data_IF_344178229482
#
_entry.id   IF_344178229482
#
_cell.length_a   1.000
_cell.length_b   1.000
_cell.length_c   1.000
_cell.angle_alpha   90.00
_cell.angle_beta   90.00
_cell.angle_gamma   90.00
#
_symmetry.space_group_name_H-M   'P 1'
#
loop_
_entity.id
_entity.type
_entity.pdbx_description
1 polymer ?
#
# COMPACT_ATOMS: atom_id res chain seq x y z
N UNK A 1 -23.75 -1.96 71.11
CA UNK A 1 -22.21 -1.87 70.74
C UNK A 1 -22.48 -1.20 69.41
N UNK A 2 -23.36 -0.17 68.79
CA UNK A 2 -23.97 0.54 69.24
C UNK A 2 -22.50 1.96 68.84
N UNK A 3 -22.92 2.52 67.99
CA UNK A 3 -22.99 3.59 67.71
C UNK A 3 -21.42 4.94 67.04
N UNK A 4 -21.74 5.51 66.61
CA UNK A 4 -22.37 6.95 65.61
C UNK A 4 -22.06 6.99 64.42
N UNK A 5 -23.46 7.81 63.57
CA UNK A 5 -24.20 8.84 63.04
C UNK A 5 -22.99 10.15 63.21
N UNK A 6 -23.33 10.83 61.94
CA UNK A 6 -24.35 10.95 61.46
C UNK A 6 -24.39 12.16 60.23
N UNK A 7 -25.51 12.28 59.63
CA UNK A 7 -26.20 13.65 58.80
C UNK A 7 -25.56 14.20 57.88
N UNK A 8 -26.34 14.93 56.72
CA UNK A 8 -27.20 15.12 55.58
C UNK A 8 -26.89 16.48 55.77
N UNK A 9 -27.21 17.14 54.49
CA UNK A 9 -27.70 18.37 53.78
C UNK A 9 -27.77 18.96 52.40
N UNK A 10 -28.64 18.95 51.25
CA UNK A 10 -28.88 19.48 50.59
C UNK A 10 -29.16 20.82 50.84
N UNK A 11 -28.41 21.73 49.84
CA UNK A 11 -29.65 23.33 49.89
C UNK A 11 -29.27 23.95 48.39
N UNK A 12 -30.06 24.37 47.60
CA UNK A 12 -30.00 24.84 46.45
C UNK A 12 -29.87 26.46 46.65
N UNK A 13 -29.12 27.07 45.70
CA UNK A 13 -29.74 28.37 45.36
C UNK A 13 -29.36 28.91 44.27
N UNK A 14 -29.56 29.20 43.33
CA UNK A 14 -28.75 30.39 42.07
C UNK A 14 -28.51 31.60 42.31
N UNK A 15 -27.82 32.79 41.68
CA UNK A 15 -28.08 33.72 41.18
C UNK A 15 -26.90 34.24 39.80
N UNK A 16 -27.03 34.71 38.99
CA UNK A 16 -26.94 35.69 38.73
C UNK A 16 -25.32 36.57 37.81
N UNK A 17 -25.77 35.86 36.38
CA UNK A 17 -25.26 37.05 35.14
C UNK A 17 -23.98 38.01 35.27
N UNK A 18 -23.19 37.38 34.33
CA UNK A 18 -22.36 38.56 33.75
C UNK A 18 -21.00 39.79 33.86
N UNK A 19 -20.07 39.96 33.14
CA UNK A 19 -20.17 40.11 31.43
C UNK A 19 -18.63 39.92 30.68
N UNK A 20 -18.70 39.34 29.45
CA UNK A 20 -17.61 40.09 28.92
C UNK A 20 -16.43 39.50 28.48
N UNK A 21 -15.93 39.18 27.13
CA UNK A 21 -14.54 39.23 26.26
C UNK A 21 -14.01 37.89 26.37
N UNK A 22 -13.79 37.22 25.28
CA UNK A 22 -12.64 37.15 24.89
C UNK A 22 -12.13 36.63 23.73
N UNK A 23 -12.13 37.47 22.27
CA UNK A 23 -11.13 37.27 21.15
C UNK A 23 -12.03 35.91 20.47
N UNK A 24 -12.20 36.52 19.10
CA UNK A 24 -12.18 35.51 17.50
C UNK A 24 -11.18 35.47 17.25
N UNK A 25 -10.67 34.02 17.73
CA UNK A 25 -9.21 33.46 17.21
C UNK A 25 -9.98 33.38 15.30
N UNK A 26 -10.22 33.84 14.72
CA UNK A 26 -10.06 33.70 13.47
C UNK A 26 -9.14 32.58 12.77
N UNK A 27 -9.39 31.32 12.98
CA UNK A 27 -8.88 30.21 11.75
C UNK A 27 -8.96 30.64 10.48
N UNK A 28 -8.00 30.47 9.58
CA UNK A 28 -8.12 30.83 8.28
C UNK A 28 -7.61 29.39 7.38
N UNK A 29 -8.27 29.26 7.26
CA UNK A 29 -8.80 28.68 5.50
C UNK A 29 -8.11 27.08 5.40
N UNK A 30 -9.03 26.30 5.53
CA UNK A 30 -8.98 25.20 5.11
C UNK A 30 -9.25 24.96 4.10
N UNK A 31 -8.90 24.34 3.00
CA UNK A 31 -9.62 23.80 1.87
C UNK A 31 -9.78 22.04 2.55
N UNK A 32 -11.32 21.69 2.64
CA UNK A 32 -11.47 20.72 3.26
C UNK A 32 -11.37 20.05 1.94
N UNK A 33 -10.51 18.78 1.87
CA UNK A 33 -10.20 17.87 0.90
C UNK A 33 -8.89 16.85 1.34
N UNK A 34 -9.25 15.61 2.14
CA UNK A 34 -8.53 14.91 1.80
C UNK A 34 -8.51 14.26 0.57
N UNK A 35 -6.54 14.36 0.54
CA UNK A 35 -5.78 13.37 -0.57
C UNK A 35 -6.20 11.83 0.43
N UNK A 36 -7.52 11.42 0.19
CA UNK A 36 -7.99 10.19 0.46
C UNK A 36 -6.83 9.15 0.18
N UNK A 37 -5.98 9.07 0.18
CA UNK A 37 -5.42 7.46 0.59
C UNK A 37 -5.98 6.81 1.77
N UNK A 38 -7.00 6.30 1.26
CA UNK A 38 -8.15 5.46 1.87
C UNK A 38 -7.68 4.04 1.37
N UNK A 39 -6.55 3.66 2.58
CA UNK A 39 -6.38 2.23 2.76
C UNK A 39 -7.41 1.67 3.89
N UNK A 40 -7.87 0.61 3.35
CA UNK A 40 -9.40 -0.11 4.65
C UNK A 40 -8.34 -0.46 5.68
N UNK A 41 -9.12 0.34 7.09
CA UNK A 41 -9.36 0.21 8.10
C UNK A 41 -9.13 -2.02 8.69
N UNK A 42 -8.01 -2.67 8.61
CA UNK A 42 -7.88 -3.86 9.13
C UNK A 42 -7.53 -3.70 10.44
N UNK A 43 -8.53 -3.61 11.49
CA UNK A 43 -8.76 -3.81 12.72
C UNK A 43 -8.62 -5.24 13.21
N UNK A 44 -7.74 -5.70 13.73
CA UNK A 44 -7.40 -7.15 14.14
C UNK A 44 -9.27 -7.46 15.30
N UNK A 45 -9.74 -8.73 14.04
CA UNK A 45 -10.68 -9.03 15.07
C UNK A 45 -10.13 -10.75 15.17
N UNK A 46 -10.37 -11.24 16.64
CA UNK A 46 -10.24 -13.18 16.75
C UNK A 46 -10.86 -13.68 16.47
N UNK A 47 -11.21 -14.31 15.19
CA UNK A 47 -12.05 -15.08 15.11
C UNK A 47 -10.75 -16.78 15.51
N UNK A 48 -11.78 -17.51 16.35
CA UNK A 48 -11.35 -18.67 17.07
C UNK A 48 -12.19 -19.98 16.19
N UNK A 49 -11.30 -20.39 15.63
CA UNK A 49 -11.87 -21.52 14.80
C UNK A 49 -10.40 -22.81 14.78
N UNK A 50 -11.04 -23.82 14.84
CA UNK A 50 -10.19 -24.99 14.97
C UNK A 50 -9.70 -25.61 13.82
N UNK A 51 -8.27 -25.82 13.83
CA UNK A 51 -7.62 -27.38 13.16
C UNK A 51 -8.20 -27.65 12.13
N UNK A 52 -7.51 -27.46 10.67
CA UNK A 52 -7.56 -28.36 9.40
C UNK A 52 -6.45 -27.24 8.96
N UNK A 53 -5.53 -28.02 7.70
CA UNK A 53 -4.50 -27.32 7.48
C UNK A 53 -4.85 -26.80 5.96
N UNK A 54 -4.22 -25.27 6.19
CA UNK A 54 -4.36 -23.86 5.07
C UNK A 54 -3.68 -24.57 3.40
N UNK A 55 -3.60 -25.38 3.10
CA UNK A 55 -3.12 -25.70 1.84
C UNK A 55 -4.02 -26.42 0.54
N UNK A 56 -5.42 -26.48 1.10
CA UNK A 56 -6.21 -27.39 0.39
C UNK A 56 -7.58 -26.23 0.40
N UNK A 57 -7.76 -24.90 -0.56
CA UNK A 57 -8.66 -24.66 -0.84
C UNK A 57 -8.04 -23.79 -2.23
N UNK A 58 -8.09 -24.03 -3.26
CA UNK A 58 -8.30 -23.55 -4.95
C UNK A 58 -8.85 -22.41 -5.00
N UNK A 59 -9.01 -21.09 -3.86
CA UNK A 59 -10.51 -20.56 -3.83
C UNK A 59 -9.99 -19.14 -3.12
N UNK A 60 -8.85 -18.80 -3.00
CA UNK A 60 -8.03 -17.83 -1.86
C UNK A 60 -7.07 -17.64 -2.23
N UNK A 61 -6.61 -16.93 -3.76
CA UNK A 61 -5.65 -16.51 -3.81
C UNK A 61 -5.70 -14.85 -3.69
N UNK A 62 -6.60 -14.09 -3.57
CA UNK A 62 -6.45 -12.95 -3.73
C UNK A 62 -8.06 -11.91 -2.94
N UNK A 63 -8.70 -12.93 -1.89
CA UNK A 63 -9.71 -12.59 -1.41
C UNK A 63 -9.87 -12.12 0.33
N UNK A 64 -8.81 -10.95 0.39
CA UNK A 64 -8.85 -10.54 1.59
C UNK A 64 -8.78 -8.79 1.31
N UNK A 65 -9.53 -8.17 0.82
CA UNK A 65 -9.91 -6.80 0.82
C UNK A 65 -12.00 -6.70 0.52
N UNK A 66 -12.65 -6.23 1.34
CA UNK A 66 -13.78 -5.39 0.82
C UNK A 66 -14.62 -6.83 0.72
N UNK A 67 -15.73 -6.73 1.73
CA UNK A 67 -17.29 -6.97 2.29
C UNK A 67 -17.84 -5.90 1.42
N UNK A 68 -18.43 -5.82 0.04
CA UNK A 68 -19.03 -4.65 0.46
C UNK A 68 -20.63 -5.25 -0.40
N UNK A 69 -21.20 -4.55 0.21
CA UNK A 69 -23.19 -4.58 0.08
C UNK A 69 -23.45 -4.90 -1.33
N UNK A 70 -24.62 -5.82 -1.69
CA UNK A 70 -25.15 -5.67 -2.85
C UNK A 70 -25.90 -4.66 -3.56
N UNK A 71 -25.03 -4.42 -4.80
CA UNK A 71 -25.97 -3.06 -5.75
C UNK A 71 -25.70 -3.93 -6.58
N UNK A 72 -27.48 -3.73 -6.85
CA UNK A 72 -27.85 -4.77 -8.34
C UNK A 72 -26.95 -4.60 -9.37
N UNK A 73 -26.83 -5.19 -10.18
CA UNK A 73 -25.88 -5.79 -11.51
C UNK A 73 -26.75 -5.16 -13.03
N UNK A 74 -26.36 -4.19 -13.31
CA UNK A 74 -27.04 -3.78 -14.68
C UNK A 74 -25.82 -4.31 -15.48
N UNK A 75 -26.15 -5.62 -16.02
CA UNK A 75 -25.22 -6.30 -17.07
C UNK A 75 -25.20 -5.39 -18.47
N UNK A 76 -24.07 -4.99 -18.62
CA UNK A 76 -23.85 -4.29 -20.16
C UNK A 76 -23.02 -5.84 -20.83
N UNK A 77 -22.90 -5.29 -21.95
CA UNK A 77 -22.79 -6.93 -22.81
C UNK A 77 -21.05 -6.92 -22.72
N UNK A 78 -19.89 -7.98 -23.01
CA UNK A 78 -18.97 -7.87 -22.64
C UNK A 78 -18.52 -7.55 -23.95
N UNK A 79 -17.17 -5.84 -23.90
CA UNK A 79 -16.68 -5.59 -24.79
C UNK A 79 -15.73 -6.40 -25.32
N UNK A 80 -15.34 -6.62 -26.91
CA UNK A 80 -14.68 -7.32 -27.46
C UNK A 80 -13.14 -6.82 -26.93
N UNK A 81 -13.00 -8.26 -27.12
CA UNK A 81 -11.27 -8.69 -26.14
C UNK A 81 -10.77 -7.81 -27.63
N UNK A 82 -9.93 -7.17 -26.59
CA UNK A 82 -8.36 -6.33 -27.16
C UNK A 82 -7.41 -7.16 -27.22
N UNK A 83 -6.82 -7.17 -28.42
CA UNK A 83 -5.19 -7.90 -28.41
C UNK A 83 -4.15 -7.44 -27.38
N UNK A 84 -4.25 -8.15 -26.13
CA UNK A 84 -3.82 -7.19 -25.76
C UNK A 84 -2.35 -7.79 -24.66
N UNK A 85 -2.03 -8.78 -25.78
CA UNK A 85 -0.55 -8.99 -25.61
C UNK A 85 0.65 -8.35 -25.92
N UNK A 86 1.13 -7.42 -24.82
CA UNK A 86 1.98 -7.17 -25.08
C UNK A 86 3.22 -7.71 -24.84
N UNK A 87 4.83 -6.95 -24.94
CA UNK A 87 5.67 -7.93 -24.80
C UNK A 87 5.84 -8.46 -23.47
N UNK A 88 6.33 -9.97 -23.69
CA UNK A 88 6.29 -10.44 -22.41
C UNK A 88 7.88 -10.33 -21.68
N UNK A 89 8.32 -10.19 -20.33
CA UNK A 89 9.24 -9.87 -20.25
C UNK A 89 9.98 -11.23 -20.57
N UNK A 90 11.50 -11.05 -20.81
CA UNK A 90 12.12 -12.40 -20.33
C UNK A 90 11.93 -13.03 -19.20
N UNK A 91 12.72 -14.19 -19.76
CA UNK A 91 12.60 -15.64 -18.65
C UNK A 91 13.53 -15.27 -17.99
N UNK A 92 13.18 -15.23 -16.59
CA UNK A 92 14.16 -15.44 -15.26
C UNK A 92 14.55 -16.98 -15.04
N UNK A 93 15.66 -17.01 -15.29
CA UNK A 93 15.77 -18.55 -14.47
C UNK A 93 15.79 -18.64 -12.82
N UNK A 94 15.19 -19.69 -12.13
CA UNK A 94 15.13 -19.98 -11.12
C UNK A 94 16.59 -19.38 -9.90
N UNK A 95 17.25 -19.90 -10.26
CA UNK A 95 18.98 -19.71 -9.75
C UNK A 95 19.20 -18.10 -10.28
N UNK A 96 19.07 -17.77 -10.74
CA UNK A 96 18.94 -15.92 -11.11
C UNK A 96 17.93 -14.95 -10.47
N UNK A 97 16.84 -15.98 -10.39
CA UNK A 97 15.71 -15.41 -9.41
C UNK A 97 15.67 -15.00 -8.00
N UNK A 98 16.44 -16.71 -7.36
CA UNK A 98 17.03 -16.71 -5.92
C UNK A 98 18.14 -15.68 -5.72
N UNK A 99 19.21 -15.50 -6.78
CA UNK A 99 20.35 -14.61 -6.40
C UNK A 99 20.35 -13.14 -6.21
N UNK A 100 19.27 -12.54 -6.88
CA UNK A 100 19.12 -11.15 -6.84
C UNK A 100 17.71 -10.70 -6.83
N UNK A 101 17.49 -9.21 -6.99
CA UNK A 101 16.46 -8.72 -6.10
C UNK A 101 16.38 -8.75 -4.45
N UNK A 102 17.02 -8.52 -3.78
CA UNK A 102 17.17 -8.29 -2.29
C UNK A 102 17.53 -6.95 -2.00
N UNK A 103 17.57 -6.32 -2.96
CA UNK A 103 17.75 -4.69 -2.48
C UNK A 103 16.36 -3.98 -2.84
N UNK A 104 15.88 -2.80 -2.44
CA UNK A 104 14.40 -2.36 -2.44
C UNK A 104 15.11 -1.48 -3.93
N UNK A 105 14.00 -1.05 -4.54
CA UNK A 105 14.14 -0.37 -5.98
C UNK A 105 14.08 1.15 -5.52
N UNK A 106 14.44 1.91 -6.39
CA UNK A 106 14.95 3.37 -6.30
C UNK A 106 13.53 4.08 -5.58
N UNK A 107 12.62 3.71 -6.37
CA UNK A 107 10.81 4.16 -6.12
C UNK A 107 10.40 3.89 -4.14
N UNK A 108 11.62 2.73 -3.79
CA UNK A 108 11.10 2.89 -2.14
C UNK A 108 12.30 3.84 -1.33
N UNK A 109 12.98 4.56 -1.73
CA UNK A 109 13.49 5.48 -1.36
C UNK A 109 12.93 7.38 -1.34
N UNK A 110 13.17 7.83 -0.14
CA UNK A 110 12.52 9.21 0.02
C UNK A 110 13.42 10.01 -0.60
N UNK A 111 13.28 10.70 -1.51
CA UNK A 111 14.13 11.28 -2.09
C UNK A 111 14.62 12.85 -1.51
N UNK A 112 14.01 13.46 -0.05
CA UNK A 112 14.33 14.33 0.75
C UNK A 112 15.19 13.71 2.18
N UNK A 113 15.16 12.46 2.18
CA UNK A 113 15.79 12.35 3.39
C UNK A 113 17.13 10.96 2.95
N UNK A 114 16.60 10.47 1.54
CA UNK A 114 17.34 9.58 1.48
C UNK A 114 17.70 8.19 2.07
N UNK A 115 16.32 7.99 2.85
CA UNK A 115 16.01 6.96 3.72
C UNK A 115 15.19 6.02 3.09
N UNK A 116 15.13 4.65 3.06
CA UNK A 116 14.35 3.61 2.35
C UNK A 116 12.96 3.98 3.48
N UNK A 117 12.14 4.00 2.65
CA UNK A 117 10.78 4.30 3.27
C UNK A 117 9.91 2.60 3.12
N UNK A 118 9.67 2.12 5.13
CA UNK A 118 9.42 0.88 4.94
C UNK A 118 8.04 0.56 4.30
N UNK A 119 8.00 -0.79 4.25
CA UNK A 119 6.77 -1.51 3.56
C UNK A 119 5.59 -1.44 4.34
N UNK A 120 4.18 -1.54 3.71
CA UNK A 120 4.43 -1.19 2.42
C UNK A 120 3.97 0.72 2.12
N UNK A 121 5.11 1.04 1.16
CA UNK A 121 5.09 1.99 0.85
C UNK A 121 4.24 2.80 0.72
N UNK A 122 3.34 2.91 0.46
CA UNK A 122 1.85 3.69 0.66
C UNK A 122 1.54 3.93 1.68
N UNK A 123 1.45 3.26 3.28
CA UNK A 123 0.94 3.55 4.05
C UNK A 123 2.23 4.40 4.80
N UNK A 124 3.00 4.61 4.37
CA UNK A 124 4.44 5.62 5.31
C UNK A 124 4.71 6.60 4.11
N UNK A 125 4.23 6.98 3.41
CA UNK A 125 4.40 7.70 1.90
C UNK A 125 3.68 8.55 1.25
N UNK A 126 3.65 9.70 0.59
CA UNK A 126 2.86 10.33 -0.19
C UNK A 126 3.23 10.61 -1.70
N UNK A 127 2.71 9.94 -2.86
CA UNK A 127 3.24 10.36 -4.56
C UNK A 127 2.86 11.56 -4.76
N UNK A 128 3.71 12.60 -4.90
CA UNK A 128 3.31 13.93 -5.69
C UNK A 128 3.49 13.96 -7.14
N UNK A 129 1.94 13.98 -7.54
CA UNK A 129 1.58 13.80 -8.27
C UNK A 129 2.18 15.43 -9.88
N UNK A 130 2.66 16.40 -8.65
CA UNK A 130 3.37 17.15 -9.91
C UNK A 130 4.81 16.74 -10.42
N UNK A 131 5.45 15.82 -9.69
CA UNK A 131 6.67 15.34 -9.97
C UNK A 131 7.06 13.58 -10.02
N UNK A 132 5.71 12.90 -9.43
CA UNK A 132 5.75 11.76 -9.84
C UNK A 132 7.03 11.38 -8.86
N UNK A 133 7.16 11.84 -7.39
CA UNK A 133 7.96 11.76 -6.67
C UNK A 133 7.56 11.06 -5.39
N UNK A 134 7.85 10.03 -4.77
CA UNK A 134 7.07 9.16 -3.35
C UNK A 134 7.82 9.96 -1.77
N UNK A 135 7.31 11.17 -1.35
CA UNK A 135 7.98 11.68 -0.40
C UNK A 135 7.52 10.74 1.09
N UNK A 136 8.44 10.74 1.88
CA UNK A 136 7.93 9.96 3.00
C UNK A 136 7.03 10.70 4.40
N UNK A 137 5.60 10.20 4.74
CA UNK A 137 4.90 11.49 5.68
C UNK A 137 5.83 12.06 6.79
N UNK A 138 7.28 11.82 7.06
CA UNK A 138 8.11 12.61 8.22
C UNK A 138 8.37 13.62 7.06
N UNK A 139 9.06 13.40 6.15
CA UNK A 139 9.40 14.73 5.15
C UNK A 139 8.44 15.58 5.21
N UNK A 140 7.32 15.10 4.28
CA UNK A 140 6.02 15.81 4.63
C UNK A 140 5.32 16.53 5.48
N UNK A 141 5.42 16.05 6.83
CA UNK A 141 4.72 16.83 7.69
C UNK A 141 6.48 17.97 8.33
N UNK A 142 7.63 17.82 7.96
CA UNK A 142 8.28 18.35 8.46
C UNK A 142 8.09 19.71 7.36
N UNK A 143 8.19 19.91 6.06
CA UNK A 143 7.88 20.61 5.40
C UNK A 143 6.51 21.53 5.32
N UNK A 144 5.29 20.89 5.89
CA UNK A 144 3.92 21.71 6.00
C UNK A 144 4.26 22.65 7.73
N UNK A 145 5.18 21.67 8.79
CA UNK A 145 5.71 22.77 9.58
C UNK A 145 6.38 23.74 9.45
N UNK A 146 7.02 23.69 8.31
CA UNK A 146 8.10 25.02 7.56
C UNK A 146 6.98 26.10 6.76
N UNK A 147 5.56 25.86 6.56
CA UNK A 147 4.42 26.78 5.80
C UNK A 147 4.21 26.25 4.71
N UNK A 148 5.15 24.86 4.47
CA UNK A 148 4.90 24.88 2.84
C UNK A 148 4.10 24.01 2.25
N UNK A 149 2.85 23.76 3.12
CA UNK A 149 1.90 22.85 2.68
C UNK A 149 0.94 22.66 1.48
N UNK A 150 1.09 24.05 0.73
CA UNK A 150 0.65 24.60 -0.15
C UNK A 150 1.60 24.36 -1.60
N UNK A 151 2.40 23.81 -0.96
CA UNK A 151 3.37 23.83 -2.29
C UNK A 151 4.29 22.10 -2.28
N UNK A 152 4.49 21.49 -2.79
CA UNK A 152 5.15 19.87 -3.40
C UNK A 152 5.86 20.01 -2.05
N UNK A 153 6.09 19.27 -1.40
CA UNK A 153 7.79 19.04 -0.50
C UNK A 153 9.05 18.81 -1.05
N UNK A 154 9.13 18.20 -2.52
CA UNK A 154 9.91 17.93 -3.56
C UNK A 154 10.34 19.26 -4.62
N UNK A 155 9.39 18.99 -5.30
CA UNK A 155 9.40 20.56 -6.26
C UNK A 155 9.29 21.56 -5.80
N UNK A 156 8.37 21.52 -4.70
CA UNK A 156 7.74 23.37 -4.62
C UNK A 156 6.51 23.79 -5.88
N UNK A 157 6.29 23.31 -6.44
CA UNK A 157 5.18 23.32 -7.30
C UNK A 157 3.31 23.47 -5.97
N UNK A 158 2.77 24.36 -6.35
CA UNK A 158 1.56 24.23 -5.91
C UNK A 158 0.70 22.86 -6.13
N UNK A 159 0.24 22.36 -4.69
CA UNK A 159 -0.37 20.98 -4.50
C UNK A 159 -1.58 21.31 -5.17
N UNK A 160 -2.00 20.21 -6.26
CA UNK A 160 -3.13 20.23 -6.52
C UNK A 160 -4.25 19.82 -5.51
N UNK A 161 -5.20 20.40 -5.65
CA UNK A 161 -6.24 20.61 -4.94
C UNK A 161 -8.05 19.88 -5.51
N UNK A 162 -8.23 19.86 -6.59
CA UNK A 162 -9.08 18.99 -6.79
C UNK A 162 -8.52 17.71 -8.30
N UNK A 163 -9.78 16.78 -8.29
CA UNK A 163 -9.78 15.71 -9.15
C UNK A 163 -8.73 16.08 -10.44
N UNK A 164 -9.37 17.13 -11.03
CA UNK A 164 -9.22 17.90 -12.48
C UNK A 164 -7.81 18.20 -12.39
N UNK A 165 -7.54 19.00 -11.49
CA UNK A 165 -6.41 19.36 -11.33
C UNK A 165 -4.84 18.31 -11.38
N UNK A 166 -5.52 17.29 -10.34
CA UNK A 166 -4.37 16.25 -10.24
C UNK A 166 -4.18 15.40 -11.50
N UNK A 167 -5.62 15.16 -12.50
CA UNK A 167 -5.20 14.05 -13.30
C UNK A 167 -4.71 15.21 -14.68
N UNK A 168 -4.30 16.54 -14.50
CA UNK A 168 -4.03 17.52 -15.54
C UNK A 168 -2.55 16.89 -15.28
N UNK A 169 -2.29 17.32 -14.01
CA UNK A 169 -0.73 17.05 -13.57
C UNK A 169 -0.14 15.33 -14.33
N UNK A 170 -1.01 14.86 -13.98
CA UNK A 170 -0.35 13.38 -14.21
C UNK A 170 -0.30 13.21 -15.71
N UNK A 171 -1.47 13.73 -16.35
CA UNK A 171 -1.50 13.40 -17.92
C UNK A 171 -0.02 14.03 -18.70
N UNK A 172 -0.34 15.22 -18.37
CA UNK A 172 1.03 16.03 -18.85
C UNK A 172 2.46 15.16 -18.19
N UNK A 173 2.63 14.58 -17.51
CA UNK A 173 3.67 13.31 -17.23
C UNK A 173 3.44 12.01 -18.10
N UNK A 174 2.13 11.96 -18.12
CA UNK A 174 2.27 10.28 -19.08
C UNK A 174 2.60 11.00 -20.54
N UNK A 175 1.94 11.68 -21.14
CA UNK A 175 2.77 12.48 -22.39
C UNK A 175 3.89 13.03 -22.47
N UNK A 176 5.02 12.84 -21.24
CA UNK A 176 6.38 13.10 -21.00
C UNK A 176 6.88 11.73 -20.63
N UNK A 177 6.24 10.78 -20.96
CA UNK A 177 6.89 9.10 -20.83
C UNK A 177 7.29 8.53 -19.52
N UNK A 178 6.64 9.33 -18.43
CA UNK A 178 6.86 9.26 -16.91
C UNK A 178 6.23 7.46 -16.55
N UNK A 179 7.39 6.91 -16.26
CA UNK A 179 6.22 5.24 -16.18
C UNK A 179 5.66 5.29 -14.78
N UNK A 180 5.66 6.07 -13.88
CA UNK A 180 5.31 6.14 -12.45
C UNK A 180 3.87 7.00 -12.62
N UNK A 181 4.04 8.46 -13.74
CA UNK A 181 2.63 8.66 -13.74
C UNK A 181 1.81 7.81 -14.86
N UNK A 182 2.34 7.21 -15.86
CA UNK A 182 1.70 6.21 -16.41
C UNK A 182 0.57 4.90 -15.61
N UNK A 183 1.69 4.78 -14.56
CA UNK A 183 1.01 3.39 -14.17
C UNK A 183 0.10 3.99 -12.73
N UNK A 184 -0.01 5.31 -11.97
CA UNK A 184 -1.07 6.35 -11.62
C UNK A 184 -1.71 6.27 -12.37
N UNK A 185 -2.11 6.66 -13.48
CA UNK A 185 -2.91 6.76 -14.64
C UNK A 185 -3.91 5.21 -14.57
N UNK A 186 -3.35 4.46 -15.05
CA UNK A 186 -3.50 3.25 -15.30
C UNK A 186 -4.38 2.93 -14.19
N UNK A 187 -4.27 2.92 -12.49
CA UNK A 187 -4.69 2.78 -11.32
C UNK A 187 -5.98 3.78 -11.05
N UNK A 188 -5.68 4.52 -11.85
CA UNK A 188 -6.81 5.76 -11.87
C UNK A 188 -8.03 4.99 -12.42
N UNK A 189 -7.68 4.49 -13.70
CA UNK A 189 -8.84 3.99 -14.73
C UNK A 189 -9.65 2.72 -13.52
N UNK A 190 -8.42 1.86 -13.03
CA UNK A 190 -8.61 0.35 -12.64
C UNK A 190 -9.95 0.82 -11.60
N UNK A 191 -9.56 1.79 -10.68
CA UNK A 191 -10.72 2.01 -9.26
C UNK A 191 -11.72 3.07 -9.87
N UNK A 192 -11.78 3.72 -11.01
CA UNK A 192 -12.91 4.56 -11.57
C UNK A 192 -12.61 6.01 -10.15
N UNK A 193 -11.40 6.80 -10.28
CA UNK A 193 -11.80 7.76 -9.26
C UNK A 193 -10.65 8.78 -10.17
N UNK A 194 -10.69 10.13 -8.96
CA UNK A 194 -10.44 11.06 -9.71
C UNK A 194 -11.28 12.01 -10.77
N UNK A 195 -12.73 11.84 -10.62
CA UNK A 195 -13.86 11.98 -12.34
C UNK A 195 -13.54 10.91 -13.15
N UNK A 196 -12.84 9.60 -13.34
CA UNK A 196 -12.84 8.75 -14.58
C UNK A 196 -13.73 7.73 -14.74
N UNK A 197 -14.42 7.08 -15.40
CA UNK A 197 -15.14 6.29 -14.85
C UNK A 197 -14.34 5.00 -15.04
N UNK A 198 -15.00 3.82 -14.42
CA UNK A 198 -13.86 2.43 -14.08
C UNK A 198 -13.24 2.20 -15.69
N UNK A 199 -12.20 1.46 -15.70
CA UNK A 199 -12.01 0.98 -17.36
C UNK A 199 -10.94 0.22 -17.09
N UNK A 200 -11.26 -1.46 -16.92
CA UNK A 200 -10.55 -1.94 -16.66
C UNK A 200 -9.02 -2.54 -17.98
N UNK A 201 -9.86 -2.44 -19.51
CA UNK A 201 -9.36 -2.97 -20.32
C UNK A 201 -8.24 -1.45 -20.55
N UNK A 202 -8.50 0.21 -20.31
CA UNK A 202 -7.88 0.81 -20.85
C UNK A 202 -6.60 0.51 -19.35
N UNK A 203 -6.71 0.31 -18.09
CA UNK A 203 -5.79 0.03 -17.21
C UNK A 203 -4.95 -0.45 -17.56
N UNK A 204 -5.18 -2.12 -18.36
CA UNK A 204 -4.48 -2.82 -18.51
C UNK A 204 -3.50 -2.43 -19.65
N UNK A 205 -3.93 -1.89 -21.12
CA UNK A 205 -3.29 -0.66 -21.93
C UNK A 205 -2.09 0.23 -21.01
N UNK A 206 -2.71 0.74 -20.30
CA UNK A 206 -1.33 1.69 -19.58
C UNK A 206 -0.44 0.98 -18.69
N UNK A 207 -0.88 -0.15 -17.82
CA UNK A 207 0.15 -0.55 -17.27
C UNK A 207 1.28 -1.88 -18.38
N UNK A 208 0.53 -1.81 -19.13
CA UNK A 208 1.49 -2.20 -20.34
C UNK A 208 2.26 -1.80 -21.07
N UNK A 209 1.98 -0.15 -20.96
CA UNK A 209 3.06 0.83 -21.51
C UNK A 209 3.81 0.93 -20.22
N UNK A 210 3.35 1.41 -19.52
CA UNK A 210 4.68 1.75 -17.75
C UNK A 210 5.46 0.31 -17.84
N UNK A 211 5.04 -0.60 -18.06
CA UNK A 211 5.91 -2.08 -17.92
C UNK A 211 7.17 -1.89 -18.68
N UNK A 212 6.74 -1.48 -20.39
CA UNK A 212 7.71 -1.47 -20.71
C UNK A 212 8.58 0.13 -21.07
N UNK A 213 8.26 0.70 -19.82
CA UNK A 213 8.88 1.89 -19.40
C UNK A 213 9.59 1.56 -18.25
N UNK A 214 9.75 0.51 -18.00
CA UNK A 214 10.93 -0.31 -16.60
C UNK A 214 9.35 -0.09 -15.33
N UNK A 215 8.66 -0.17 -15.45
CA UNK A 215 7.63 0.32 -13.73
C UNK A 215 7.58 -0.99 -13.41
N UNK A 216 7.83 -1.32 -12.12
CA UNK A 216 7.78 -2.32 -11.52
C UNK A 216 6.43 -2.76 -10.87
N UNK A 217 5.96 -1.63 -10.16
CA UNK A 217 4.21 -2.07 -10.14
C UNK A 217 3.45 -1.73 -11.31
N UNK A 218 3.69 -1.67 -11.73
CA UNK A 218 2.70 -2.07 -13.28
C UNK A 218 3.21 -3.44 -13.74
N UNK A 219 4.38 -3.95 -13.75
CA UNK A 219 5.00 -5.54 -13.80
C UNK A 219 3.62 -6.35 -12.46
N UNK A 220 3.51 -5.73 -11.42
CA UNK A 220 2.75 -6.41 -10.24
C UNK A 220 1.06 -6.56 -10.56
N UNK A 221 1.11 -5.44 -11.20
CA UNK A 221 -0.21 -5.32 -11.53
C UNK A 221 -0.99 -6.06 -12.78
N UNK A 222 0.00 -5.92 -13.57
CA UNK A 222 -0.19 -7.21 -14.48
C UNK A 222 -0.27 -8.59 -14.41
N UNK A 223 0.44 -8.89 -13.37
CA UNK A 223 0.69 -9.99 -12.80
C UNK A 223 -0.72 -10.14 -12.39
N UNK A 224 -1.07 -9.73 -11.62
CA UNK A 224 -1.97 -9.64 -11.16
C UNK A 224 -3.61 -10.00 -12.00
N UNK A 225 -3.76 -9.00 -12.66
CA UNK A 225 -5.12 -9.40 -14.31
C UNK A 225 -4.87 -10.57 -14.70
N UNK A 226 -3.25 -10.76 -15.22
CA UNK A 226 -3.32 -12.16 -16.10
C UNK A 226 -3.61 -13.52 -14.76
N UNK A 227 -3.13 -13.47 -13.84
CA UNK A 227 -3.38 -14.29 -12.85
C UNK A 227 -4.82 -14.59 -12.57
N UNK A 228 -5.56 -13.64 -12.42
CA UNK A 228 -7.27 -13.40 -12.36
C UNK A 228 -7.70 -13.59 -12.87
N UNK A 229 -7.79 -12.97 -14.46
CA UNK A 229 -8.14 -13.29 -15.92
C UNK A 229 -9.12 -11.69 -15.64
N UNK A 230 -8.64 -10.92 -15.18
CA UNK A 230 -9.65 -9.61 -14.29
C UNK A 230 -9.12 -9.05 -16.55
N UNK A 231 -10.31 -8.43 -16.46
CA UNK A 231 -10.33 -7.61 -17.64
C UNK A 231 -9.71 -7.79 -18.87
N UNK A 232 -8.65 -9.53 -19.00
CA UNK A 232 -7.75 -10.38 -19.90
C UNK A 232 -8.39 -11.58 -19.48
N UNK A 233 -8.09 -12.63 -20.75
CA UNK A 233 -7.94 -13.93 -20.59
C UNK A 233 -6.39 -14.44 -19.63
N UNK A 234 -7.52 -15.42 -19.08
CA UNK A 234 -6.90 -15.78 -17.82
C UNK A 234 -5.68 -16.51 -18.68
N UNK A 235 -4.05 -16.17 -18.14
CA UNK A 235 -2.81 -16.79 -18.01
C UNK A 235 -2.09 -16.93 -17.23
N UNK A 236 -2.10 -17.53 -16.55
CA UNK A 236 -0.96 -17.56 -14.99
C UNK A 236 0.15 -18.23 -15.15
N UNK A 237 0.34 -18.16 -16.36
CA UNK A 237 2.31 -18.33 -16.05
C UNK A 237 2.69 -16.85 -16.91
N UNK A 238 1.48 -16.35 -17.90
CA UNK A 238 2.30 -15.26 -18.19
C UNK A 238 2.06 -13.89 -16.66
N UNK A 239 0.84 -14.38 -16.13
CA UNK A 239 0.88 -13.61 -14.86
C UNK A 239 2.22 -13.58 -13.59
N UNK A 240 2.21 -14.91 -13.63
CA UNK A 240 3.59 -15.10 -13.09
C UNK A 240 4.87 -14.94 -13.63
N UNK A 241 4.80 -14.26 -14.69
CA UNK A 241 6.46 -14.18 -15.61
C UNK A 241 6.57 -12.50 -15.47
N UNK A 242 5.53 -11.77 -15.12
CA UNK A 242 5.54 -10.41 -14.88
C UNK A 242 5.63 -10.47 -13.40
N UNK A 243 5.45 -10.81 -12.45
CA UNK A 243 5.79 -11.00 -11.20
C UNK A 243 7.35 -11.63 -10.90
N UNK A 244 7.97 -12.76 -11.76
CA UNK A 244 9.51 -12.71 -11.32
C UNK A 244 10.16 -11.52 -12.42
N UNK A 245 9.79 -10.90 -13.22
CA UNK A 245 10.19 -9.44 -13.60
C UNK A 245 10.86 -9.06 -12.52
N UNK A 246 9.33 -8.92 -11.87
CA UNK A 246 9.55 -7.74 -10.74
C UNK A 246 10.42 -8.02 -10.05
N UNK A 247 9.86 -8.81 -9.39
CA UNK A 247 10.67 -9.90 -8.07
C UNK A 247 12.44 -9.80 -8.66
N UNK A 248 12.95 -10.37 -9.57
CA UNK A 248 13.93 -10.01 -10.12
C UNK A 248 14.80 -8.70 -9.99
N UNK A 249 13.81 -7.65 -10.21
CA UNK A 249 14.67 -6.13 -10.07
C UNK A 249 13.97 -5.64 -8.52
N UNK A 250 13.55 -6.56 -7.77
CA UNK A 250 13.73 -6.21 -6.47
C UNK A 250 12.37 -6.13 -5.59
N UNK A 251 10.91 -6.35 -6.00
CA UNK A 251 10.28 -5.83 -5.96
C UNK A 251 9.40 -6.59 -4.57
N UNK A 252 8.99 -6.07 -3.61
CA UNK A 252 9.16 -7.30 -2.38
C UNK A 252 7.42 -7.74 -2.67
N UNK A 253 6.37 -6.67 -2.77
CA UNK A 253 5.30 -7.68 -3.04
C UNK A 253 4.90 -8.83 -4.02
N UNK A 254 5.56 -8.43 -5.13
CA UNK A 254 5.45 -9.74 -6.55
C UNK A 254 6.46 -10.73 -5.81
N UNK A 255 7.35 -10.44 -4.79
CA UNK A 255 8.44 -12.06 -4.60
C UNK A 255 7.44 -12.38 -2.92
N UNK A 256 6.56 -11.47 -2.47
CA UNK A 256 5.95 -12.25 -1.58
C UNK A 256 4.45 -13.30 -2.57
N UNK A 257 4.23 -12.43 -3.93
CA UNK A 257 2.93 -13.45 -4.18
C UNK A 257 3.82 -14.42 -5.11
N UNK A 258 5.07 -14.49 -5.51
CA UNK A 258 5.78 -16.07 -6.20
C UNK A 258 5.45 -17.00 -4.86
N UNK A 259 6.32 -16.75 -4.00
CA UNK A 259 6.20 -17.19 -2.58
C UNK A 259 4.91 -17.68 -2.45
N UNK A 260 4.06 -17.25 -2.42
CA UNK A 260 2.23 -17.77 -1.92
C UNK A 260 2.24 -18.55 -3.08
N UNK A 261 2.33 -18.49 -4.72
CA UNK A 261 2.64 -19.33 -5.64
C UNK A 261 3.32 -20.74 -5.51
N UNK A 262 4.32 -20.76 -5.29
CA UNK A 262 5.18 -22.02 -5.08
C UNK A 262 4.67 -22.84 -4.04
N UNK A 263 4.18 -22.23 -2.50
CA UNK A 263 2.97 -22.50 -1.38
C UNK A 263 2.05 -24.00 -2.13
N UNK A 264 1.54 -23.08 -3.06
CA UNK A 264 0.45 -23.66 -2.96
C UNK A 264 0.38 -24.89 -4.65
N UNK A 265 1.36 -24.88 -4.89
CA UNK A 265 1.92 -26.00 -5.69
C UNK A 265 2.81 -26.92 -4.96
N UNK A 266 2.73 -26.38 -3.55
CA UNK A 266 3.71 -27.93 -2.67
C UNK A 266 5.02 -27.47 -2.63
N UNK A 267 5.68 -26.47 -3.09
CA UNK A 267 7.40 -26.02 -3.44
C UNK A 267 7.34 -25.01 -2.03
N UNK A 268 7.25 -25.68 -0.90
CA UNK A 268 7.38 -25.14 0.16
C UNK A 268 8.77 -24.72 0.63
N UNK A 269 9.75 -24.95 0.80
CA UNK A 269 11.47 -24.75 0.24
C UNK A 269 11.12 -23.67 -0.78
N UNK A 270 10.88 -23.27 -1.59
CA UNK A 270 11.26 -21.97 -2.74
C UNK A 270 9.97 -20.97 -2.45
N UNK A 271 8.87 -21.34 -1.32
CA UNK A 271 8.12 -20.42 -0.89
C UNK A 271 8.54 -19.89 0.24
N UNK A 272 9.53 -20.51 1.26
CA UNK A 272 10.36 -20.10 2.51
C UNK A 272 11.02 -19.13 1.55
N UNK A 273 12.30 -19.09 0.45
CA UNK A 273 13.64 -18.21 0.12
C UNK A 273 12.65 -17.41 -0.46
N UNK A 274 11.22 -17.03 -1.26
CA UNK A 274 10.69 -16.01 -1.85
C UNK A 274 10.95 -14.98 -0.58
N UNK A 275 9.91 -15.46 0.49
CA UNK A 275 9.62 -14.70 1.26
C UNK A 275 11.05 -14.67 2.51
N UNK A 276 11.68 -15.50 2.51
CA UNK A 276 13.05 -14.46 3.43
C UNK A 276 13.68 -13.29 2.44
N UNK A 277 13.40 -13.51 1.23
CA UNK A 277 14.06 -12.32 0.47
C UNK A 277 13.22 -11.10 0.69
N UNK A 278 12.31 -11.28 0.81
CA UNK A 278 10.79 -9.74 0.56
C UNK A 278 11.05 -9.68 2.36
N UNK A 279 11.28 -10.15 3.49
CA UNK A 279 11.41 -10.23 4.64
C UNK A 279 12.76 -9.33 4.86
N UNK A 280 13.53 -9.76 4.69
CA UNK A 280 14.62 -9.33 4.74
C UNK A 280 14.36 -7.57 3.86
N UNK A 281 13.27 -7.12 2.99
CA UNK A 281 13.33 -5.77 2.51
C UNK A 281 12.30 -5.02 3.28
N UNK A 282 11.70 -5.75 4.56
CA UNK A 282 11.01 -5.50 5.16
C UNK A 282 9.40 -5.44 5.22
N UNK A 283 9.19 -6.82 4.82
CA UNK A 283 7.91 -7.17 4.18
C UNK A 283 7.50 -7.98 5.53
N UNK A 284 6.31 -7.51 6.05
CA UNK A 284 5.56 -8.08 7.47
C UNK A 284 5.00 -9.07 7.09
N UNK A 285 4.40 -9.22 5.85
CA UNK A 285 3.49 -10.19 5.29
C UNK A 285 4.01 -11.84 4.84
N UNK A 286 5.63 -11.61 4.31
CA UNK A 286 6.81 -12.61 4.42
C UNK A 286 7.35 -13.14 5.56
N UNK A 287 7.01 -11.79 6.15
CA UNK A 287 7.76 -12.99 7.97
C UNK A 287 6.71 -13.85 8.87
N UNK A 288 5.54 -13.08 8.33
CA UNK A 288 4.36 -13.68 9.28
C UNK A 288 3.91 -15.13 7.99
N UNK A 289 4.18 -15.36 6.63
CA UNK A 289 4.12 -16.17 6.17
C UNK A 289 5.53 -17.39 6.48
N UNK A 290 6.22 -17.04 6.92
CA UNK A 290 7.94 -18.24 6.95
C UNK A 290 7.53 -17.78 8.39
N UNK A 291 6.88 -17.13 9.62
CA UNK A 291 6.09 -18.10 11.14
C UNK A 291 5.22 -19.21 10.79
N UNK A 292 4.26 -19.21 9.85
CA UNK A 292 3.31 -20.33 9.62
C UNK A 292 4.25 -21.32 9.23
N UNK A 293 4.82 -21.26 8.37
CA UNK A 293 5.48 -22.58 7.58
C UNK A 293 6.09 -23.12 8.90
N UNK A 294 6.93 -22.41 9.91
CA UNK A 294 7.92 -23.21 10.78
C UNK A 294 6.66 -23.20 12.14
N UNK A 295 5.70 -23.05 12.24
CA UNK A 295 4.68 -23.76 12.66
C UNK A 295 4.30 -25.35 12.24
N UNK A 296 4.00 -25.35 10.94
CA UNK A 296 3.87 -26.33 10.24
C UNK A 296 4.85 -27.19 9.84
N UNK A 297 6.23 -26.87 10.35
CA UNK A 297 7.10 -27.47 10.20
C UNK A 297 8.04 -27.82 8.95
N UNK A 298 7.89 -26.78 8.40
CA UNK A 298 8.39 -26.35 6.50
C UNK A 298 9.38 -25.63 6.83
N UNK A 299 9.49 -24.94 7.69
CA UNK A 299 10.54 -23.83 7.98
C UNK A 299 11.49 -24.89 9.52
N UNK A 300 12.40 -24.09 8.99
CA UNK A 300 13.45 -23.76 10.22
C UNK A 300 13.52 -23.14 11.11
N UNK A 301 13.92 -23.20 12.62
CA UNK A 301 13.96 -22.40 13.38
C UNK A 301 15.12 -21.02 13.43
N UNK A 302 15.99 -21.92 12.39
CA UNK A 302 17.25 -21.29 12.06
C UNK A 302 16.54 -19.92 10.57
N UNK A 303 15.67 -20.66 9.77
CA UNK A 303 15.30 -19.87 8.72
C UNK A 303 14.47 -18.37 9.44
N UNK A 304 13.62 -18.98 10.42
CA UNK A 304 12.94 -17.86 11.08
C UNK A 304 13.29 -16.83 11.74
N UNK A 305 14.35 -16.81 12.17
CA UNK A 305 15.03 -16.41 13.03
C UNK A 305 15.92 -15.48 12.18
N UNK A 306 16.58 -15.81 11.26
CA UNK A 306 17.35 -15.44 10.28
C UNK A 306 16.55 -14.33 9.46
N UNK A 307 15.07 -14.75 9.02
CA UNK A 307 13.88 -13.80 8.41
C UNK A 307 13.89 -12.71 9.72
N UNK A 308 13.93 -12.48 10.71
CA UNK A 308 12.70 -12.34 11.68
C UNK A 308 14.35 -10.57 12.12
N UNK A 309 15.88 -11.47 12.36
CA UNK A 309 16.53 -10.37 12.07
C UNK A 309 16.56 -9.76 11.11
N UNK A 310 16.46 -10.03 9.62
CA UNK A 310 16.39 -9.32 8.59
C UNK A 310 15.29 -8.02 8.39
N UNK A 311 14.13 -8.68 8.40
CA UNK A 311 12.92 -7.67 8.68
C UNK A 311 13.66 -6.62 9.97
N UNK A 312 14.11 -7.06 11.17
CA UNK A 312 14.07 -5.82 12.11
C UNK A 312 15.33 -4.96 11.71
N UNK A 313 16.07 -5.40 11.17
CA UNK A 313 17.09 -4.44 10.10
C UNK A 313 17.04 -3.43 9.42
N UNK A 314 16.06 -4.06 8.63
CA UNK A 314 15.40 -3.38 7.33
C UNK A 314 14.29 -2.26 8.16
N UNK A 315 13.78 -2.39 9.52
CA UNK A 315 12.67 -1.73 9.90
C UNK A 315 13.70 -0.25 10.20
N UNK A 316 14.44 -0.73 11.27
CA UNK A 316 15.64 0.35 11.89
C UNK A 316 16.48 1.15 10.45
N UNK A 317 16.37 0.41 9.60
CA UNK A 317 17.10 1.65 8.67
C UNK A 317 15.94 2.60 8.21
N UNK A 318 14.58 2.29 7.98
CA UNK A 318 13.88 2.88 7.61
C UNK A 318 13.03 4.54 8.82
N UNK A 319 13.86 4.12 10.49
CA UNK A 319 13.53 5.08 11.28
C UNK A 319 14.03 6.11 11.06
N UNK A 320 13.47 7.53 11.46
CA UNK A 320 13.49 8.90 11.79
C UNK A 320 12.90 9.93 12.43
N UNK A 321 13.04 10.34 13.27
CA UNK A 321 12.93 11.32 13.98
C UNK A 321 11.53 11.86 13.66
N UNK A 322 10.98 12.35 12.14
CA UNK A 322 10.59 12.91 11.29
C UNK A 322 9.54 12.04 11.19
N UNK A 323 9.54 10.62 10.80
CA UNK A 323 8.83 9.85 10.65
C UNK A 323 7.95 9.14 12.09
N UNK A 324 8.39 9.28 12.65
CA UNK A 324 8.17 8.87 14.54
C UNK A 324 6.99 9.74 15.23
N UNK A 325 7.25 11.16 14.86
CA UNK A 325 6.70 12.66 14.82
C UNK A 325 5.53 12.31 14.00
N UNK A 326 5.52 11.91 12.37
CA UNK A 326 4.37 11.84 11.36
C UNK A 326 3.33 10.59 11.87
N UNK A 327 4.26 9.57 12.63
CA UNK A 327 3.64 8.57 12.99
C UNK A 327 2.36 9.12 14.10
N UNK A 328 3.05 9.66 15.03
CA UNK A 328 1.80 10.09 16.63
C UNK A 328 1.04 10.85 16.01
N UNK A 329 1.42 12.22 15.18
CA UNK A 329 0.02 13.01 14.52
C UNK A 329 -0.58 12.51 13.99
N UNK A 330 -0.55 11.41 13.06
CA UNK A 330 -1.44 10.63 11.85
C UNK A 330 -2.86 10.10 12.90
N UNK A 331 -1.35 8.95 13.76
CA UNK A 331 -2.34 8.30 14.67
C UNK A 331 -3.56 9.17 15.53
N UNK A 332 -3.08 10.39 15.91
CA UNK A 332 -4.14 11.15 16.79
C UNK A 332 -4.94 11.91 16.16
N UNK A 333 -5.16 11.97 14.65
CA UNK A 333 -6.26 12.25 13.68
C UNK A 333 -6.89 10.87 13.65
N UNK A 334 -6.68 9.96 13.84
CA UNK A 334 -7.43 8.57 13.49
C UNK A 334 -8.49 8.62 14.50
N UNK A 335 -7.89 9.19 15.63
CA UNK A 335 -8.80 8.71 17.27
C UNK A 335 -9.51 9.70 17.70
N UNK A 336 -9.87 10.57 16.70
CA UNK A 336 -10.47 11.84 16.87
C UNK A 336 -11.74 11.59 15.61
#
# INVERSE_FOLDING_TARGET
LQVVEGRTCSAESAFSARPSSRRSIDLPGLPVGPVRAVVGDFGAREAKERRQGCCRTRRILLDSDDDMSLAEEQHQPPAPAVPAAGPLPDAVTEEELMSTGHELPEGHTCPLCCLPIALPVARHSSLETCCMKTVCHGCILASRKRGMGKICAFCRTPTAHSDASILAQVRKRVDARDPVATEFLAGAYYRGNYGLQQDIPRAIELWTEAALLGNLIAHFNLGRMYFKGEGVEKDVARGIRHWQHAAFQGHPESRYLLGLHECYEGSHEQAVQHWMISAKMGDDDSLNKIKEMFMERHATKAQYAEALKGYQNALQETKSPQREEAKAFFNSLRER
#
